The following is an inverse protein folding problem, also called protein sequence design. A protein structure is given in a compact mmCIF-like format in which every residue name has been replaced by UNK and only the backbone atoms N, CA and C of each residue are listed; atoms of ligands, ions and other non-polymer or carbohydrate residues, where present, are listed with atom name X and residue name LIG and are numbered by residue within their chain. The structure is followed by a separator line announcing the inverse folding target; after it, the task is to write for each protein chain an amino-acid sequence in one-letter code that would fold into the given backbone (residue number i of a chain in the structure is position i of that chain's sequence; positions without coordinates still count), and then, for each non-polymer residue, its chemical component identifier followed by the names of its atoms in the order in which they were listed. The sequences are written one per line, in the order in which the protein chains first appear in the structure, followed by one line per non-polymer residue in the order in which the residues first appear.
data_IF_938808724141
#
_entry.id   IF_938808724141
#
_cell.length_a   1.000
_cell.length_b   1.000
_cell.length_c   1.000
_cell.angle_alpha   90.00
_cell.angle_beta   90.00
_cell.angle_gamma   90.00
#
_symmetry.space_group_name_H-M   'P 1'
#
loop_
_entity.id
_entity.type
_entity.pdbx_description
1 polymer ?
#
# COMPACT_ATOMS: atom_id res chain seq x y z
N UNK A 1 -0.34 0.61 -14.99
CA UNK A 1 0.77 0.12 -13.44
C UNK A 1 0.46 1.01 -12.51
N UNK A 2 0.22 0.50 -11.21
CA UNK A 2 0.50 1.69 -9.97
C UNK A 2 1.15 2.26 -9.98
N UNK A 3 1.53 3.75 -9.45
CA UNK A 3 2.75 4.29 -9.26
C UNK A 3 2.57 4.54 -8.13
N UNK A 4 3.55 3.98 -7.01
CA UNK A 4 4.14 4.23 -5.65
C UNK A 4 5.12 5.49 -5.82
N UNK A 5 4.70 6.65 -4.69
CA UNK A 5 5.54 7.66 -4.66
C UNK A 5 6.82 7.77 -4.17
N UNK A 6 7.84 8.32 -4.23
CA UNK A 6 9.25 8.15 -3.32
C UNK A 6 8.94 7.91 -1.87
N UNK A 7 8.09 8.13 -1.75
CA UNK A 7 7.58 8.41 0.16
C UNK A 7 7.51 6.81 0.47
N UNK A 8 7.63 5.83 -0.12
CA UNK A 8 7.27 4.13 0.17
C UNK A 8 9.14 3.54 -0.03
N UNK A 9 9.89 4.13 -0.77
CA UNK A 9 11.19 3.56 -0.35
C UNK A 9 12.22 4.80 1.23
N UNK A 10 11.12 5.58 2.22
CA UNK A 10 11.46 6.00 3.01
C UNK A 10 11.27 4.64 4.08
N UNK A 11 10.40 3.61 4.04
CA UNK A 11 10.42 2.62 4.73
C UNK A 11 11.25 1.59 4.60
N UNK A 12 11.90 1.82 3.08
CA UNK A 12 13.08 1.04 3.43
C UNK A 12 13.84 1.02 4.63
N UNK A 13 14.30 2.30 4.94
CA UNK A 13 15.81 3.05 5.64
C UNK A 13 15.91 2.19 6.85
N UNK A 14 15.04 1.60 7.55
CA UNK A 14 14.49 1.22 8.96
C UNK A 14 14.65 0.17 9.49
N UNK A 15 15.19 -0.86 8.86
CA UNK A 15 15.35 -2.12 9.27
C UNK A 15 16.26 -3.11 8.88
N UNK A 16 16.75 -4.18 9.55
CA UNK A 16 18.05 -5.27 9.10
C UNK A 16 17.72 -6.17 9.21
N UNK A 17 16.12 -7.02 8.91
CA UNK A 17 15.09 -8.08 8.82
C UNK A 17 14.29 -8.19 7.86
N UNK A 18 14.23 -9.09 6.93
CA UNK A 18 13.31 -9.66 5.84
C UNK A 18 11.96 -9.50 6.24
N UNK A 19 11.22 -8.50 6.34
CA UNK A 19 9.61 -8.41 6.70
C UNK A 19 8.65 -8.43 5.78
N UNK A 20 7.77 -9.66 5.49
CA UNK A 20 6.56 -9.20 4.43
C UNK A 20 5.85 -8.97 5.17
N UNK A 21 5.13 -7.74 4.37
CA UNK A 21 3.93 -6.79 4.79
C UNK A 21 3.04 -7.44 3.58
N UNK A 22 1.81 -7.71 4.43
CA UNK A 22 0.43 -7.60 3.27
C UNK A 22 -0.79 -6.79 3.00
N UNK A 23 -0.37 -6.16 1.95
CA UNK A 23 -2.20 -5.13 2.28
C UNK A 23 -3.05 -5.49 1.78
N UNK A 24 -3.61 -5.42 2.16
CA UNK A 24 -5.35 -5.34 1.67
C UNK A 24 -5.60 -3.81 0.95
N UNK A 25 -6.24 -3.55 -0.33
CA UNK A 25 -6.65 -2.34 -0.80
C UNK A 25 -7.68 -2.48 -1.17
N UNK A 26 -8.51 -1.33 -0.79
CA UNK A 26 -9.98 -1.88 -1.49
C UNK A 26 -10.68 -0.13 -2.10
N UNK A 27 -10.84 -0.01 -3.45
CA UNK A 27 -10.62 1.49 -3.92
C UNK A 27 -12.36 1.60 -4.64
N UNK A 28 -11.76 2.97 -4.84
CA UNK A 28 -13.37 3.19 -5.54
C UNK A 28 -12.73 4.42 -6.11
N UNK A 29 -13.62 4.64 -7.88
CA UNK A 29 -12.95 5.42 -8.70
C UNK A 29 -11.18 5.32 -9.16
N UNK A 30 -10.41 4.25 -8.86
CA UNK A 30 -9.36 4.21 -8.81
C UNK A 30 -8.70 5.15 -7.77
N UNK A 31 -8.95 5.26 -6.58
CA UNK A 31 -8.82 5.64 -5.05
C UNK A 31 -8.86 4.53 -4.38
N UNK A 32 -8.07 4.93 -3.62
CA UNK A 32 -7.80 3.88 -2.11
C UNK A 32 -9.12 4.49 -0.87
N UNK A 33 -9.88 3.85 -0.88
CA UNK A 33 -10.75 4.00 0.38
C UNK A 33 -10.84 3.49 2.03
N UNK A 34 -10.43 1.83 1.46
CA UNK A 34 -9.41 1.39 3.07
C UNK A 34 -8.31 0.75 2.62
N UNK A 35 -7.14 0.96 3.59
CA UNK A 35 -5.68 -0.41 3.71
C UNK A 35 -5.47 -0.61 4.41
N UNK A 36 -5.59 -1.99 4.74
CA UNK A 36 -5.36 -3.04 5.83
C UNK A 36 -3.94 -3.29 5.20
N UNK A 37 -2.84 -3.37 7.08
CA UNK A 37 -2.11 -4.39 6.91
C UNK A 37 -1.57 -5.70 7.58
N UNK A 38 -1.50 -6.38 7.12
CA UNK A 38 -0.20 -7.22 8.32
C UNK A 38 0.94 -7.38 8.23
N UNK A 39 1.83 -7.66 9.27
CA UNK A 39 1.64 -7.28 10.45
C UNK A 39 0.87 -6.17 11.00
N UNK A 40 -0.27 -5.59 11.46
CA UNK A 40 -0.98 -4.47 11.79
C UNK A 40 -0.34 -3.70 12.82
N UNK A 41 0.54 -4.08 13.46
CA UNK A 41 1.23 -2.94 14.62
C UNK A 41 2.59 -2.88 13.95
N UNK A 42 3.58 -3.38 13.04
CA UNK A 42 4.82 -2.76 12.82
C UNK A 42 4.73 -2.08 12.15
N UNK A 43 6.36 -0.97 12.30
CA UNK A 43 6.19 0.00 11.89
C UNK A 43 6.63 0.45 10.33
N UNK A 44 7.01 -0.70 9.67
CA UNK A 44 7.18 -0.45 8.09
C UNK A 44 5.79 -0.72 7.45
N UNK A 45 4.63 -1.62 8.38
CA UNK A 45 3.41 -1.78 7.86
C UNK A 45 2.40 -0.52 8.09
N UNK A 46 2.95 0.13 8.84
CA UNK A 46 2.26 1.10 9.22
C UNK A 46 2.64 2.63 8.37
N UNK A 47 3.90 2.26 7.86
CA UNK A 47 4.14 3.04 6.47
C UNK A 47 4.54 3.14 5.17
N UNK A 48 4.01 1.71 4.78
CA UNK A 48 3.65 1.21 3.79
C UNK A 48 1.69 1.40 3.98
N UNK A 49 1.19 1.01 4.89
CA UNK A 49 -0.46 1.48 4.77
C UNK A 49 -0.93 2.98 4.35
N UNK A 50 0.29 3.99 5.04
CA UNK A 50 0.00 5.48 4.53
C UNK A 50 0.18 5.80 3.24
N UNK A 51 1.46 5.45 2.76
CA UNK A 51 1.81 5.53 1.62
C UNK A 51 1.17 5.05 0.54
N UNK A 52 0.25 3.86 0.66
CA UNK A 52 -1.26 3.44 -0.06
C UNK A 52 -2.08 4.10 0.02
N UNK A 53 -2.29 4.71 1.44
CA UNK A 53 -3.86 5.41 1.35
C UNK A 53 -3.54 6.95 0.71
N UNK A 54 -2.37 7.11 1.04
CA UNK A 54 -2.21 8.96 0.15
C UNK A 54 -1.91 9.10 -0.84
N UNK A 55 -1.11 7.80 -1.55
CA UNK A 55 -0.71 7.98 -3.20
C UNK A 55 -0.85 7.04 -4.08
N UNK A 56 -1.41 5.78 -3.69
CA UNK A 56 -2.06 4.73 -4.48
C UNK A 56 -3.24 5.89 -5.27
N UNK A 57 -3.00 5.70 -6.14
CA UNK A 57 -3.68 5.90 -7.58
C UNK A 57 -3.98 4.44 -9.02
N UNK A 58 -5.12 4.55 -9.10
CA UNK A 58 -5.71 3.81 -10.14
C UNK A 58 -4.94 4.43 -11.73
N UNK A 59 -4.44 4.43 -12.20
CA UNK A 59 -5.01 5.28 -13.42
C UNK A 59 -6.12 4.48 -14.38
N UNK A 60 -7.23 5.44 -14.93
CA UNK A 60 -7.88 5.12 -15.96
C UNK A 60 -9.16 3.57 -15.55
N UNK A 61 -9.49 4.15 -14.00
CA UNK A 61 -10.64 3.33 -13.48
C UNK A 61 -11.77 4.04 -13.70
N UNK A 62 -12.79 3.78 -13.88
CA UNK A 62 -13.86 3.84 -14.03
C UNK A 62 -14.72 4.75 -12.72
N UNK A 63 -15.07 5.80 -12.99
CA UNK A 63 -15.78 6.50 -11.65
C UNK A 63 -16.73 5.17 -10.61
N UNK A 64 -17.45 4.46 -11.86
CA UNK A 64 -17.93 2.94 -10.66
C UNK A 64 -17.03 2.01 -10.36
N UNK A 65 -16.30 2.36 -10.77
CA UNK A 65 -15.17 1.23 -10.26
C UNK A 65 -14.64 1.16 -9.08
N UNK A 66 -15.23 -0.46 -8.34
CA UNK A 66 -14.80 -0.82 -7.30
C UNK A 66 -13.82 -2.03 -6.75
N UNK A 67 -12.66 -1.94 -6.56
CA UNK A 67 -11.84 -3.20 -6.74
C UNK A 67 -11.23 -3.32 -4.99
N UNK A 68 -11.12 -4.55 -4.71
CA UNK A 68 -10.55 -5.11 -3.65
C UNK A 68 -9.04 -6.11 -3.83
N UNK A 69 -7.88 -6.39 -3.69
CA UNK A 69 -7.53 -6.93 -4.26
C UNK A 69 -5.91 -6.72 -2.72
N UNK A 70 -5.25 -7.82 -2.61
CA UNK A 70 -4.25 -7.95 -1.95
C UNK A 70 -2.42 -7.65 -2.42
N UNK A 71 -1.41 -7.25 -1.91
CA UNK A 71 -0.66 -6.76 -2.49
C UNK A 71 0.96 -6.91 -1.07
N UNK A 72 1.16 -7.99 -1.53
CA UNK A 72 2.64 -8.14 -0.50
C UNK A 72 3.79 -7.33 -1.26
N UNK A 73 3.93 -7.20 0.22
CA UNK A 73 5.66 -6.19 0.09
C UNK A 73 6.81 -6.92 0.90
N UNK A 74 7.97 -7.10 0.14
CA UNK A 74 8.98 -7.72 1.16
C UNK A 74 9.70 -6.52 1.51
N UNK A 75 10.06 -5.76 2.49
CA UNK A 75 11.37 -5.64 3.04
C UNK A 75 12.26 -6.28 3.32
N UNK A 76 13.53 -5.53 3.05
CA UNK A 76 14.99 -6.20 2.99
C UNK A 76 15.24 -5.22 3.50
#
# INVERSE_FOLDING_TARGET
MAVLSDTFQDCHRTNSGSLMVSLKIETEAGRPTCVESTPKHHPLAACATRAVAHHLKIPESADDERCQFRYPIRFN
#
